data_IF_239356763426
#
_entry.id   IF_239356763426
#
_cell.length_a   1.000
_cell.length_b   1.000
_cell.length_c   1.000
_cell.angle_alpha   90.00
_cell.angle_beta   90.00
_cell.angle_gamma   90.00
#
_symmetry.space_group_name_H-M   'P 1'
#
loop_
_entity.id
_entity.type
_entity.pdbx_description
1 polymer ?
#
# COMPACT_ATOMS: atom_id res chain seq x y z
N UNK A 1 -24.96 22.33 -16.58
CA UNK A 1 -26.51 21.77 -16.06
C UNK A 1 -27.83 23.02 -16.10
N UNK A 2 -28.52 23.10 -15.31
CA UNK A 2 -29.32 24.01 -15.18
C UNK A 2 -29.48 24.72 -14.12
N UNK A 3 -28.29 24.45 -13.10
CA UNK A 3 -27.96 24.48 -12.19
C UNK A 3 -26.38 25.33 -11.96
N UNK A 4 -26.51 26.35 -11.81
CA UNK A 4 -24.97 27.09 -11.79
C UNK A 4 -24.44 27.21 -10.49
N UNK A 5 -25.24 27.12 -9.31
CA UNK A 5 -24.18 26.88 -8.24
C UNK A 5 -23.54 25.43 -7.92
N UNK A 6 -24.55 24.17 -8.84
CA UNK A 6 -23.71 22.90 -8.72
C UNK A 6 -22.90 22.89 -10.08
N UNK A 7 -22.71 23.73 -10.81
CA UNK A 7 -21.65 23.76 -12.01
C UNK A 7 -19.96 24.26 -11.57
N UNK A 8 -20.75 25.35 -10.55
CA UNK A 8 -19.60 26.14 -9.94
C UNK A 8 -18.70 25.49 -9.10
N UNK A 9 -19.07 24.66 -8.08
CA UNK A 9 -19.26 23.90 -7.44
C UNK A 9 -18.09 22.66 -7.92
N UNK A 10 -18.73 21.58 -8.64
CA UNK A 10 -18.06 20.54 -9.30
C UNK A 10 -16.78 20.89 -9.75
N UNK A 11 -16.73 22.76 -10.37
CA UNK A 11 -15.68 23.16 -11.04
C UNK A 11 -14.67 23.34 -9.81
N UNK A 12 -14.89 24.17 -8.33
CA UNK A 12 -14.08 24.40 -7.43
C UNK A 12 -13.27 22.68 -7.22
N UNK A 13 -14.20 21.82 -6.67
CA UNK A 13 -14.06 20.82 -6.52
C UNK A 13 -12.46 19.81 -7.04
N UNK A 14 -13.11 20.20 -8.47
CA UNK A 14 -12.15 19.44 -9.62
C UNK A 14 -10.65 20.30 -9.49
N UNK A 15 -11.08 21.25 -9.33
CA UNK A 15 -9.63 22.23 -9.64
C UNK A 15 -8.77 21.86 -8.22
N UNK A 16 -9.29 21.86 -6.79
CA UNK A 16 -9.27 21.88 -5.32
C UNK A 16 -8.22 20.43 -5.43
N UNK A 17 -9.26 19.10 -6.10
CA UNK A 17 -8.52 17.73 -6.33
C UNK A 17 -7.31 17.88 -7.22
N UNK A 18 -7.40 18.62 -8.60
CA UNK A 18 -5.87 18.31 -9.36
C UNK A 18 -5.42 19.26 -8.69
N UNK A 19 -5.20 20.17 -8.09
CA UNK A 19 -4.23 20.89 -7.21
C UNK A 19 -3.57 20.25 -6.27
N UNK A 20 -4.29 19.47 -5.31
CA UNK A 20 -3.42 18.33 -4.20
C UNK A 20 -3.09 17.45 -4.45
N UNK A 21 -3.83 16.21 -6.11
CA UNK A 21 -2.96 15.57 -6.40
C UNK A 21 -2.73 15.19 -7.70
N UNK A 22 -2.71 16.69 -8.30
CA UNK A 22 -1.90 16.71 -9.97
C UNK A 22 -2.74 16.17 -10.86
N UNK A 23 -2.42 16.91 -12.38
CA UNK A 23 -3.12 15.88 -13.21
C UNK A 23 -2.07 15.76 -14.20
N UNK A 24 -2.25 15.05 -15.64
CA UNK A 24 -1.06 14.41 -16.45
C UNK A 24 -0.70 15.38 -16.84
N UNK A 25 0.69 16.17 -17.62
CA UNK A 25 0.97 17.07 -18.36
C UNK A 25 0.43 17.18 -19.84
N UNK A 26 0.24 15.80 -20.58
CA UNK A 26 -0.18 15.76 -21.76
C UNK A 26 -0.66 14.28 -22.01
N UNK A 27 -1.66 13.98 -21.85
CA UNK A 27 -2.39 12.99 -21.19
C UNK A 27 -1.60 11.51 -20.93
N UNK A 28 -1.26 10.50 -21.89
CA UNK A 28 -0.37 9.50 -21.87
C UNK A 28 1.11 9.10 -22.68
N UNK A 29 1.36 10.73 -22.71
CA UNK A 29 2.70 10.56 -23.55
C UNK A 29 3.73 11.28 -22.58
N UNK A 30 4.88 10.32 -22.99
CA UNK A 30 6.19 10.46 -22.18
C UNK A 30 7.26 11.31 -22.52
N UNK A 31 7.92 11.97 -22.14
CA UNK A 31 8.81 12.86 -22.68
C UNK A 31 9.78 12.28 -22.01
N UNK A 32 10.77 11.92 -22.74
CA UNK A 32 11.98 11.00 -22.54
C UNK A 32 13.19 11.12 -21.82
N UNK A 33 13.59 12.53 -21.42
CA UNK A 33 14.46 13.46 -20.99
C UNK A 33 14.05 12.92 -19.68
N UNK A 34 12.73 13.43 -19.32
CA UNK A 34 12.28 13.67 -17.88
C UNK A 34 12.09 12.13 -17.70
N UNK A 35 11.37 11.39 -18.05
CA UNK A 35 11.62 10.00 -17.56
C UNK A 35 13.08 9.29 -17.52
N UNK A 36 13.73 9.58 -18.19
CA UNK A 36 15.43 8.98 -17.89
C UNK A 36 15.85 9.92 -16.62
N UNK A 37 15.49 11.09 -16.41
CA UNK A 37 16.04 11.85 -15.19
C UNK A 37 15.17 10.69 -13.85
N UNK A 38 14.13 10.45 -14.33
CA UNK A 38 12.92 9.68 -13.57
C UNK A 38 14.16 8.36 -12.93
N UNK A 39 14.39 7.72 -13.94
CA UNK A 39 15.14 6.72 -13.86
C UNK A 39 16.56 6.86 -13.06
N UNK A 40 17.28 7.98 -13.73
CA UNK A 40 18.63 8.24 -12.36
C UNK A 40 18.46 8.47 -11.50
N UNK A 41 16.99 9.29 -10.96
CA UNK A 41 16.54 9.36 -9.61
C UNK A 41 16.60 7.98 -8.75
N UNK A 42 15.87 6.98 -9.38
CA UNK A 42 15.51 5.64 -9.21
C UNK A 42 16.26 4.72 -8.55
N UNK A 43 16.86 4.52 -9.83
CA UNK A 43 17.86 3.72 -9.95
C UNK A 43 19.44 4.15 -10.72
N UNK A 44 20.28 4.30 -10.16
CA UNK A 44 21.67 4.99 -11.30
C UNK A 44 21.89 3.69 -11.77
N UNK A 45 22.08 2.68 -11.24
CA UNK A 45 22.80 1.43 -11.88
C UNK A 45 21.79 1.02 -13.36
N UNK A 46 20.54 0.77 -12.61
CA UNK A 46 19.93 0.76 -14.45
C UNK A 46 19.72 1.80 -15.42
N UNK A 47 19.84 2.85 -14.83
CA UNK A 47 19.65 3.50 -15.48
C UNK A 47 19.90 4.01 -17.19
N UNK A 48 21.12 3.69 -17.27
CA UNK A 48 22.02 3.35 -18.51
C UNK A 48 21.80 2.55 -19.47
N UNK A 49 21.93 1.45 -18.52
CA UNK A 49 20.90 -0.07 -19.34
C UNK A 49 19.82 0.46 -19.96
N UNK A 50 18.75 0.88 -19.06
CA UNK A 50 17.27 0.92 -19.38
C UNK A 50 17.07 2.06 -20.51
N UNK A 51 17.58 3.01 -20.60
CA UNK A 51 18.16 4.33 -21.31
C UNK A 51 18.32 4.01 -22.65
N UNK A 52 19.45 2.62 -23.17
CA UNK A 52 19.81 2.24 -24.47
C UNK A 52 18.72 1.48 -25.02
N UNK A 53 18.35 0.36 -23.57
CA UNK A 53 16.93 -0.70 -24.01
C UNK A 53 15.95 0.38 -24.59
N UNK A 54 15.19 1.00 -23.91
CA UNK A 54 14.18 1.92 -24.62
C UNK A 54 14.32 2.38 -25.91
N UNK A 55 15.71 2.80 -26.40
CA UNK A 55 15.92 3.87 -27.14
C UNK A 55 15.88 2.95 -28.94
N UNK A 56 16.36 1.62 -28.40
CA UNK A 56 16.49 0.11 -29.32
C UNK A 56 14.82 -0.10 -29.85
N UNK A 57 14.31 0.05 -28.87
CA UNK A 57 12.86 -0.79 -29.31
C UNK A 57 11.43 0.10 -29.33
N UNK A 58 11.74 1.37 -29.25
CA UNK A 58 10.72 2.27 -29.80
C UNK A 58 11.26 3.71 -30.01
N UNK A 59 10.90 4.34 -30.55
CA UNK A 59 11.02 5.68 -31.00
C UNK A 59 10.66 6.51 -30.63
N UNK A 60 11.35 7.84 -29.42
CA UNK A 60 11.03 8.60 -28.79
C UNK A 60 9.18 9.15 -29.47
N UNK A 61 9.31 9.55 -30.39
CA UNK A 61 8.11 10.34 -30.82
C UNK A 61 6.58 9.34 -30.75
N UNK A 62 7.02 7.76 -30.43
CA UNK A 62 5.66 6.76 -30.45
C UNK A 62 5.35 6.57 -28.31
N UNK A 63 6.45 7.23 -27.67
CA UNK A 63 6.48 6.69 -26.23
C UNK A 63 5.26 7.48 -26.08
N UNK A 64 4.31 6.18 -25.12
CA UNK A 64 3.14 6.13 -24.71
C UNK A 64 2.93 5.21 -23.58
N UNK A 65 2.54 5.70 -22.31
CA UNK A 65 2.60 5.20 -21.09
C UNK A 65 2.18 3.07 -21.33
N UNK A 66 0.80 3.14 -22.12
CA UNK A 66 0.08 1.91 -22.75
C UNK A 66 1.16 0.96 -23.89
N UNK A 67 1.52 1.98 -24.59
CA UNK A 67 2.38 1.10 -25.86
C UNK A 67 3.86 0.85 -25.22
N UNK A 68 4.19 1.71 -24.02
CA UNK A 68 5.53 1.39 -23.81
C UNK A 68 5.66 0.13 -22.89
N UNK A 69 4.55 -0.46 -21.58
CA UNK A 69 3.89 -0.97 -21.16
C UNK A 69 3.80 -2.75 -21.88
N UNK A 70 3.27 -2.49 -22.76
CA UNK A 70 3.03 -3.59 -23.71
C UNK A 70 4.65 -4.37 -24.43
N UNK A 71 5.41 -3.12 -24.66
CA UNK A 71 6.59 -3.39 -25.12
C UNK A 71 7.19 -4.32 -23.59
N UNK A 72 7.13 -3.38 -22.65
CA UNK A 72 8.49 -3.57 -20.96
C UNK A 72 7.75 -4.98 -20.66
N UNK A 73 6.30 -5.41 -20.36
CA UNK A 73 5.42 -6.47 -20.21
C UNK A 73 5.97 -7.76 -21.08
N UNK A 74 6.14 -7.64 -22.34
CA UNK A 74 6.74 -8.71 -23.28
C UNK A 74 8.03 -9.71 -22.82
N UNK A 75 8.99 -8.76 -22.40
CA UNK A 75 10.31 -9.15 -21.88
C UNK A 75 10.02 -9.76 -20.10
N UNK A 76 9.30 -11.23 -20.09
CA UNK A 76 9.07 -11.74 -18.84
C UNK A 76 10.97 -12.30 -18.23
N UNK A 77 11.85 -11.40 -18.74
CA UNK A 77 13.38 -11.43 -17.74
C UNK A 77 13.11 -10.79 -16.75
N UNK A 78 14.05 -10.79 -15.99
CA UNK A 78 14.59 -9.97 -14.62
C UNK A 78 14.56 -8.94 -14.80
N UNK A 79 15.31 -8.00 -15.64
CA UNK A 79 15.35 -6.70 -16.58
C UNK A 79 14.17 -6.33 -17.02
N UNK A 80 13.42 -6.91 -18.18
CA UNK A 80 11.70 -6.23 -18.30
C UNK A 80 10.88 -6.64 -17.17
N UNK A 81 11.37 -7.20 -16.39
CA UNK A 81 10.10 -6.81 -14.88
C UNK A 81 10.34 -5.82 -14.51
N UNK A 82 12.13 -5.29 -14.33
CA UNK A 82 12.37 -4.20 -13.72
C UNK A 82 11.86 -2.84 -14.31
N UNK A 83 12.13 -2.91 -15.87
CA UNK A 83 11.82 -1.94 -16.76
C UNK A 83 10.07 -1.59 -16.59
N UNK A 84 9.22 -3.18 -16.59
CA UNK A 84 7.66 -3.11 -16.46
C UNK A 84 7.66 -2.21 -14.92
N UNK A 85 8.26 -2.71 -13.85
CA UNK A 85 8.46 -1.92 -12.25
C UNK A 85 8.14 -0.27 -12.43
N UNK A 86 9.29 0.10 -13.12
CA UNK A 86 9.85 1.73 -13.06
C UNK A 86 8.92 2.27 -14.15
N UNK A 87 8.53 1.63 -15.35
CA UNK A 87 7.43 2.80 -16.00
C UNK A 87 6.01 2.63 -15.69
N UNK A 88 5.47 1.29 -14.67
CA UNK A 88 4.31 1.46 -13.94
C UNK A 88 4.67 2.14 -12.76
N UNK A 89 5.30 2.86 -12.22
CA UNK A 89 5.68 4.12 -11.59
C UNK A 89 5.91 5.16 -11.66
N UNK A 90 6.26 5.52 -12.74
CA UNK A 90 6.46 7.08 -13.62
C UNK A 90 4.84 7.20 -13.83
N UNK A 91 4.48 8.17 -13.10
CA UNK A 91 3.15 9.19 -13.18
C UNK A 91 3.69 10.81 -13.44
N UNK A 92 3.13 11.07 -14.94
CA UNK A 92 3.54 12.06 -15.36
C UNK A 92 2.96 13.37 -14.90
N UNK A 93 2.60 13.37 -13.51
CA UNK A 93 1.58 14.49 -13.30
C UNK A 93 2.34 16.20 -12.58
N UNK A 94 1.96 17.32 -13.05
CA UNK A 94 2.14 18.42 -12.70
C UNK A 94 0.98 18.97 -12.01
N UNK A 95 1.28 20.49 -11.08
CA UNK A 95 0.05 21.29 -10.78
C UNK A 95 0.16 20.92 -9.22
N UNK A 96 0.48 19.67 -9.09
CA UNK A 96 0.08 19.27 -7.12
C UNK A 96 0.95 20.19 -6.35
N UNK A 97 0.50 20.88 -5.42
CA UNK A 97 1.06 21.38 -3.87
C UNK A 97 0.92 20.33 -2.79
N UNK A 98 1.35 20.59 -1.81
CA UNK A 98 1.38 20.26 -0.08
C UNK A 98 0.32 21.17 -0.09
N UNK A 99 -0.91 21.06 1.03
CA UNK A 99 -2.20 21.62 1.20
C UNK A 99 -1.74 22.72 2.73
N UNK A 100 -0.78 23.51 2.90
CA UNK A 100 -0.23 24.56 3.76
C UNK A 100 -1.42 25.66 2.96
N UNK A 101 -1.49 26.20 4.12
CA UNK A 101 -2.23 27.65 3.97
C UNK A 101 -2.46 28.74 5.45
N UNK A 102 -2.44 29.73 5.94
CA UNK A 102 -2.28 29.63 6.87
C UNK A 102 -3.32 29.20 8.00
N UNK A 103 -4.53 29.01 7.47
CA UNK A 103 -5.50 27.96 8.45
C UNK A 103 -4.82 26.46 8.80
N UNK A 104 -4.09 26.17 8.17
CA UNK A 104 -3.39 24.48 8.41
C UNK A 104 -2.15 25.22 8.68
N UNK A 105 -1.41 26.01 9.43
CA UNK A 105 0.66 26.43 9.60
C UNK A 105 1.33 25.23 9.87
N UNK A 106 0.88 23.99 10.23
CA UNK A 106 1.18 22.75 10.36
C UNK A 106 2.19 22.23 9.37
N UNK A 107 1.37 22.79 8.07
CA UNK A 107 1.47 22.09 6.70
C UNK A 107 1.98 23.02 5.80
N UNK A 108 3.41 22.58 5.61
CA UNK A 108 4.54 23.50 4.85
C UNK A 108 4.17 23.23 3.60
N UNK A 109 3.28 24.56 3.00
CA UNK A 109 3.42 24.28 1.33
C UNK A 109 4.77 24.42 0.56
N UNK A 110 4.75 23.43 -0.95
CA UNK A 110 5.96 24.09 -1.59
C UNK A 110 5.47 23.92 -3.02
N UNK A 111 5.50 24.89 -3.93
CA UNK A 111 5.68 24.84 -5.44
C UNK A 111 6.58 24.84 -5.62
N UNK A 112 6.99 23.75 -6.54
CA UNK A 112 8.32 23.70 -7.70
C UNK A 112 8.61 25.24 -8.43
N UNK A 113 9.49 25.41 -8.68
CA UNK A 113 9.68 26.75 -9.12
C UNK A 113 9.63 26.39 -10.69
N UNK A 114 8.65 27.50 -11.26
CA UNK A 114 8.58 27.12 -12.79
C UNK A 114 10.26 27.01 -13.52
N UNK A 115 10.29 26.16 -14.97
CA UNK A 115 11.59 26.13 -15.45
C UNK A 115 11.52 26.99 -16.24
N UNK A 116 12.80 28.14 -16.99
CA UNK A 116 13.29 28.92 -17.95
C UNK A 116 12.40 28.33 -19.22
N UNK A 117 12.47 27.13 -19.57
CA UNK A 117 12.00 26.08 -20.71
C UNK A 117 10.37 26.79 -20.68
N UNK A 118 9.85 27.31 -19.89
CA UNK A 118 8.13 27.08 -19.71
C UNK A 118 7.58 26.30 -19.64
N UNK A 119 7.69 24.99 -19.53
CA UNK A 119 6.98 23.43 -19.32
C UNK A 119 6.41 23.43 -17.55
N UNK A 120 5.50 23.52 -17.63
CA UNK A 120 5.25 23.09 -15.98
C UNK A 120 6.15 21.40 -15.17
N UNK A 121 6.92 22.00 -14.30
CA UNK A 121 7.57 20.58 -13.88
C UNK A 121 6.64 19.43 -13.20
N UNK A 122 7.03 18.21 -14.45
CA UNK A 122 6.45 17.47 -13.90
C UNK A 122 6.73 16.69 -12.14
N UNK A 123 6.04 16.81 -11.28
CA UNK A 123 6.45 17.16 -10.04
C UNK A 123 5.21 16.14 -9.13
N UNK A 124 5.16 15.32 -8.24
CA UNK A 124 3.92 15.26 -7.03
C UNK A 124 4.69 15.31 -5.79
N UNK A 125 3.86 14.98 -4.49
CA UNK A 125 4.17 14.89 -3.56
C UNK A 125 2.32 14.61 -2.67
N UNK A 126 2.93 14.34 -1.44
CA UNK A 126 1.32 13.49 -0.80
C UNK A 126 1.64 12.49 0.38
N UNK A 127 1.07 13.26 1.41
CA UNK A 127 0.80 12.55 2.15
C UNK A 127 0.29 11.04 2.07
N UNK A 128 -0.01 9.78 2.14
CA UNK A 128 -0.62 8.82 1.69
C UNK A 128 -1.61 8.76 1.48
N UNK A 129 -2.72 9.04 2.34
CA UNK A 129 -4.41 9.00 2.41
C UNK A 129 -4.41 10.10 1.55
N UNK A 130 -4.16 11.47 1.42
CA UNK A 130 -4.88 12.59 0.40
C UNK A 130 -4.96 12.37 -1.02
N UNK A 131 -3.36 11.91 -1.09
CA UNK A 131 -2.62 11.71 -2.58
C UNK A 131 -3.94 10.33 -3.17
N UNK A 132 -3.96 9.49 -2.35
CA UNK A 132 -4.69 8.41 -3.01
C UNK A 132 -6.18 8.60 -3.45
N UNK A 133 -6.61 9.19 -2.45
CA UNK A 133 -8.00 9.87 -2.47
C UNK A 133 -8.25 10.58 -3.71
N UNK A 134 -7.36 11.53 -3.82
CA UNK A 134 -7.66 12.14 -5.07
C UNK A 134 -7.00 11.36 -6.39
N UNK A 135 -6.23 10.45 -6.25
CA UNK A 135 -5.89 9.91 -7.59
C UNK A 135 -7.02 8.96 -8.10
N UNK A 136 -8.06 8.39 -6.85
CA UNK A 136 -9.29 7.54 -7.22
C UNK A 136 -9.76 8.64 -7.76
N UNK A 137 -10.60 10.04 -7.66
CA UNK A 137 -11.14 10.85 -8.65
C UNK A 137 -10.42 10.93 -9.65
N UNK A 138 -9.30 11.47 -9.83
CA UNK A 138 -8.36 11.58 -11.31
C UNK A 138 -8.70 10.03 -12.18
N UNK A 139 -8.51 8.94 -11.18
CA UNK A 139 -8.64 7.59 -11.98
C UNK A 139 -10.09 7.66 -13.03
N UNK A 140 -10.97 8.02 -12.78
CA UNK A 140 -12.31 7.83 -13.52
C UNK A 140 -12.05 9.19 -14.39
N UNK A 141 -11.56 10.15 -14.62
CA UNK A 141 -11.14 10.65 -15.99
C UNK A 141 -10.03 10.87 -16.83
N UNK A 142 -9.12 10.08 -15.96
CA UNK A 142 -7.76 9.74 -16.82
C UNK A 142 -7.53 8.19 -16.42
N UNK A 143 -8.50 6.99 -16.82
CA UNK A 143 -8.45 5.59 -16.21
C UNK A 143 -7.49 5.10 -16.48
N UNK A 144 -6.13 5.61 -17.97
CA UNK A 144 -5.01 5.15 -18.55
C UNK A 144 -4.10 4.89 -16.94
N UNK A 145 -4.04 5.96 -15.85
CA UNK A 145 -3.12 6.04 -14.92
C UNK A 145 -3.45 5.17 -13.77
N UNK A 146 -4.47 4.42 -13.95
CA UNK A 146 -5.24 3.54 -12.73
C UNK A 146 -4.20 2.76 -12.22
N UNK A 147 -3.76 1.57 -13.44
CA UNK A 147 -2.67 0.57 -13.20
C UNK A 147 -1.42 1.16 -12.86
N UNK A 148 -0.76 2.39 -12.78
CA UNK A 148 -0.05 3.57 -12.88
C UNK A 148 0.29 3.67 -10.86
N UNK A 149 -1.03 4.15 -10.80
CA UNK A 149 -1.60 4.48 -9.28
C UNK A 149 -1.12 3.31 -8.58
N UNK A 150 -2.09 2.19 -8.91
CA UNK A 150 -1.99 0.82 -8.22
C UNK A 150 -0.88 0.28 -7.79
N UNK A 151 0.26 0.31 -8.60
CA UNK A 151 1.61 -0.44 -8.82
C UNK A 151 2.36 0.55 -7.58
N UNK A 152 1.83 1.88 -7.85
CA UNK A 152 2.86 2.89 -6.75
C UNK A 152 1.80 2.74 -5.26
N UNK A 153 1.08 2.40 -5.46
CA UNK A 153 0.56 2.19 -3.74
C UNK A 153 1.11 0.93 -3.49
N UNK A 154 1.29 0.20 -4.10
CA UNK A 154 1.51 -1.62 -3.82
C UNK A 154 2.91 -1.84 -3.47
N UNK A 155 3.93 -1.02 -4.37
CA UNK A 155 5.84 -0.88 -4.69
C UNK A 155 5.78 -0.48 -3.35
N UNK A 156 4.99 0.61 -2.74
CA UNK A 156 5.31 1.11 -1.52
C UNK A 156 5.15 0.84 -0.10
N UNK A 157 4.20 -0.56 -0.59
CA UNK A 157 3.63 -1.02 0.67
C UNK A 157 5.28 -2.12 1.54
N UNK A 158 5.35 -1.88 2.43
CA UNK A 158 5.87 -3.08 3.49
C UNK A 158 5.97 -3.99 3.61
N UNK A 159 6.69 -4.84 3.98
CA UNK A 159 6.97 -6.12 4.33
C UNK A 159 5.89 -7.12 5.55
N UNK A 160 5.50 -6.02 6.20
CA UNK A 160 4.62 -6.49 7.21
C UNK A 160 3.48 -5.89 7.29
N UNK A 161 2.95 -5.13 5.92
CA UNK A 161 1.84 -5.09 5.67
C UNK A 161 1.21 -3.79 6.04
N UNK A 162 1.77 -3.04 5.86
CA UNK A 162 1.47 -1.09 6.10
C UNK A 162 2.55 -0.51 4.85
N UNK A 163 2.68 1.21 5.41
CA UNK A 163 3.54 1.51 4.26
C UNK A 163 3.62 3.19 4.89
N UNK A 164 5.11 3.63 4.37
CA UNK A 164 5.71 5.00 5.08
C UNK A 164 3.94 6.08 4.67
N UNK A 165 4.71 7.18 5.32
CA UNK A 165 3.89 8.49 5.61
C UNK A 165 3.07 9.12 4.16
N UNK A 166 4.61 9.21 3.10
CA UNK A 166 4.12 10.18 2.07
C UNK A 166 4.98 9.22 1.00
N UNK A 167 4.08 9.54 -0.26
CA UNK A 167 4.80 8.95 -1.21
C UNK A 167 4.91 10.67 -1.87
N UNK A 168 6.46 10.66 -2.76
CA UNK A 168 6.05 11.40 -4.30
C UNK A 168 7.26 11.18 -5.19
N UNK A 169 7.25 12.06 -6.52
CA UNK A 169 7.72 11.57 -7.69
C UNK A 169 8.69 10.44 -7.52
N UNK A 170 9.94 10.60 -6.97
CA UNK A 170 11.12 9.98 -6.99
C UNK A 170 10.88 8.76 -5.90
N UNK A 171 10.20 8.38 -5.03
CA UNK A 171 10.56 8.12 -3.82
C UNK A 171 9.12 7.77 -2.66
N UNK A 172 9.51 7.26 -1.47
CA UNK A 172 8.78 6.89 -0.41
C UNK A 172 9.77 8.28 1.13
N UNK A 173 8.74 8.63 1.87
CA UNK A 173 9.17 9.30 2.92
C UNK A 173 8.52 8.51 3.96
N UNK A 174 9.17 8.39 5.00
CA UNK A 174 8.54 8.14 6.26
C UNK A 174 9.22 8.91 7.40
N UNK A 175 8.46 9.14 8.49
CA UNK A 175 8.66 10.12 9.95
C UNK A 175 10.00 9.52 10.75
N UNK A 176 11.02 10.41 11.28
CA UNK A 176 11.90 10.17 11.29
C UNK A 176 11.70 10.68 12.76
N UNK A 177 12.19 9.66 14.24
CA UNK A 177 11.96 10.26 15.43
C UNK A 177 12.82 11.88 16.02
N UNK A 178 12.35 12.49 16.10
CA UNK A 178 13.15 14.02 16.72
C UNK A 178 13.75 13.59 18.21
N UNK A 179 15.13 13.41 17.81
CA UNK A 179 15.81 13.68 19.15
C UNK A 179 15.53 14.51 20.33
N UNK A 180 15.44 16.23 19.77
CA UNK A 180 14.87 17.10 21.07
C UNK A 180 13.07 17.27 21.34
N UNK A 181 12.52 15.83 20.34
CA UNK A 181 11.09 15.97 20.93
C UNK A 181 10.53 14.48 21.24
N UNK A 182 10.76 14.05 22.57
CA UNK A 182 10.42 12.71 22.96
C UNK A 182 9.18 12.21 22.55
N UNK A 183 8.36 13.31 22.69
CA UNK A 183 6.59 13.10 22.08
C UNK A 183 6.72 12.79 20.70
N UNK A 184 7.14 12.62 19.88
CA UNK A 184 7.34 13.06 18.49
C UNK A 184 7.46 11.45 18.09
N UNK A 185 6.66 10.98 18.04
CA UNK A 185 6.02 9.21 17.88
C UNK A 185 5.95 8.85 16.50
N UNK A 186 6.38 7.71 15.69
CA UNK A 186 5.68 7.58 14.71
C UNK A 186 5.57 5.98 14.58
N UNK A 187 5.08 5.80 13.22
CA UNK A 187 4.34 4.67 13.38
C UNK A 187 3.52 4.32 12.11
N UNK A 188 2.03 3.43 11.90
CA UNK A 188 1.12 3.07 10.56
C UNK A 188 0.05 3.19 11.26
N UNK A 189 -0.58 4.23 10.01
CA UNK A 189 -2.28 4.78 10.03
C UNK A 189 -2.36 3.14 9.75
N UNK A 190 -3.32 2.67 10.45
CA UNK A 190 -4.32 1.39 10.08
C UNK A 190 -5.38 1.32 9.06
N UNK A 191 -5.72 2.90 8.68
CA UNK A 191 -6.53 2.63 7.80
C UNK A 191 -6.32 2.93 6.46
N UNK A 192 -4.81 3.18 6.71
CA UNK A 192 -3.84 3.78 4.87
C UNK A 192 -4.06 2.68 4.19
N UNK A 193 -3.94 1.36 4.37
CA UNK A 193 -4.21 0.09 3.29
C UNK A 193 -5.24 0.11 2.80
N UNK A 194 -6.54 -1.01 3.50
CA UNK A 194 -7.31 -1.24 2.88
C UNK A 194 -8.44 -0.70 1.90
N UNK A 195 -8.95 0.61 1.94
CA UNK A 195 -9.93 1.49 1.45
C UNK A 195 -9.57 1.77 0.27
N UNK A 196 -8.25 2.18 0.94
CA UNK A 196 -7.76 3.64 -0.83
C UNK A 196 -7.43 2.41 -1.94
N UNK A 197 -6.58 1.47 -1.24
CA UNK A 197 -6.47 0.18 -2.30
C UNK A 197 -7.50 -0.22 -2.84
N UNK A 198 -8.60 -0.54 -2.00
CA UNK A 198 -9.19 -1.56 -2.72
C UNK A 198 -10.59 -0.52 -3.79
N UNK A 199 -10.39 1.01 -3.58
CA UNK A 199 -11.05 1.72 -4.45
C UNK A 199 -10.15 1.65 -5.79
N UNK A 200 -8.98 1.69 -6.03
CA UNK A 200 -7.96 1.65 -7.08
C UNK A 200 -8.23 0.36 -8.06
N UNK A 201 -8.60 -0.78 -7.27
CA UNK A 201 -8.51 -1.82 -7.55
C UNK A 201 -9.98 -2.34 -8.07
N UNK A 202 -11.00 -1.77 -7.34
CA UNK A 202 -12.10 -2.16 -8.46
C UNK A 202 -12.16 -0.74 -9.90
N UNK A 203 -11.77 0.01 -9.61
CA UNK A 203 -11.18 1.03 -10.77
C UNK A 203 -10.66 0.33 -11.63
N UNK A 204 -9.72 0.27 -11.49
CA UNK A 204 -9.05 -0.45 -12.15
C UNK A 204 -9.32 -2.10 -13.43
N UNK A 205 -10.24 -3.03 -12.40
CA UNK A 205 -11.39 -4.08 -12.50
C UNK A 205 -12.28 -3.18 -13.58
N UNK A 206 -12.58 -2.60 -13.53
CA UNK A 206 -13.52 -1.77 -14.11
C UNK A 206 -13.33 -1.55 -15.38
N UNK A 207 -12.17 -0.58 -15.64
CA UNK A 207 -11.76 -0.31 -16.87
C UNK A 207 -10.82 -1.27 -17.92
N UNK A 208 -10.26 -2.27 -17.09
CA UNK A 208 -9.28 -2.97 -17.18
C UNK A 208 -9.26 -4.48 -16.64
N UNK A 209 -10.34 -5.60 -17.10
CA UNK A 209 -11.05 -6.30 -16.45
C UNK A 209 -9.63 -7.82 -16.09
N UNK A 210 -9.14 -7.93 -17.21
CA UNK A 210 -8.11 -8.97 -17.24
C UNK A 210 -6.67 -8.82 -16.33
N UNK A 211 -6.35 -7.12 -16.54
CA UNK A 211 -5.28 -6.75 -15.47
C UNK A 211 -4.94 -7.28 -14.00
N UNK A 212 -5.63 -7.55 -13.38
CA UNK A 212 -5.60 -7.78 -11.74
C UNK A 212 -5.17 -9.59 -12.08
N UNK A 213 -6.01 -10.33 -12.20
CA UNK A 213 -5.72 -11.52 -12.86
C UNK A 213 -4.31 -12.07 -13.35
N UNK A 214 -3.95 -11.06 -14.46
CA UNK A 214 -2.75 -11.51 -15.06
C UNK A 214 -1.28 -10.85 -13.91
N UNK A 215 -1.95 -9.86 -12.96
CA UNK A 215 -0.99 -9.31 -11.88
C UNK A 215 -0.53 -10.37 -10.84
N UNK A 216 -1.48 -11.45 -10.42
CA UNK A 216 -1.81 -11.94 -9.32
C UNK A 216 -0.34 -12.96 -9.44
N UNK A 217 0.35 -13.47 -10.21
CA UNK A 217 1.64 -14.08 -10.39
C UNK A 217 2.75 -13.51 -10.75
N UNK A 218 2.51 -12.58 -11.91
CA UNK A 218 3.61 -11.73 -12.14
C UNK A 218 4.59 -10.36 -10.86
N UNK A 219 5.42 -10.93 -10.83
CA UNK A 219 6.50 -10.65 -10.05
C UNK A 219 6.91 -9.18 -10.52
N UNK A 220 6.27 -8.00 -10.11
CA UNK A 220 6.26 -7.15 -10.97
C UNK A 220 6.28 -5.80 -9.76
N UNK A 221 6.32 -5.97 -8.29
CA UNK A 221 6.18 -5.30 -7.04
C UNK A 221 7.33 -5.13 -6.14
N UNK A 222 7.69 -3.47 -5.94
CA UNK A 222 8.32 -4.15 -5.08
C UNK A 222 8.33 -3.85 -3.39
N UNK A 223 9.00 -3.96 -2.46
CA UNK A 223 8.82 -3.96 -1.11
C UNK A 223 9.62 -2.85 -0.52
N UNK A 224 8.82 -2.03 0.06
CA UNK A 224 9.34 -0.59 0.97
C UNK A 224 9.97 -1.31 2.38
N UNK A 225 11.23 -0.57 2.86
CA UNK A 225 11.87 -1.17 3.70
C UNK A 225 11.98 -0.11 4.32
N UNK A 226 11.06 0.66 5.18
CA UNK A 226 10.73 1.46 6.02
C UNK A 226 11.44 0.98 7.28
N UNK A 227 12.29 1.66 8.19
CA UNK A 227 13.23 1.62 9.41
C UNK A 227 12.32 1.45 10.48
N UNK A 228 11.20 0.81 10.62
CA UNK A 228 10.36 0.58 11.83
C UNK A 228 10.10 -0.83 12.04
N UNK A 229 10.08 -1.33 13.87
CA UNK A 229 10.03 -3.06 14.03
C UNK A 229 9.07 -2.84 14.60
N UNK A 230 7.73 -3.40 14.03
CA UNK A 230 6.78 -3.93 15.37
C UNK A 230 6.99 -5.02 16.13
N UNK A 231 6.80 -4.72 17.57
CA UNK A 231 7.01 -5.51 18.85
C UNK A 231 6.64 -6.78 18.59
N UNK A 232 7.32 -7.67 19.60
CA UNK A 232 7.10 -9.34 19.72
C UNK A 232 5.87 -9.35 20.31
N UNK A 233 4.94 -10.52 20.53
CA UNK A 233 3.61 -10.48 21.16
C UNK A 233 3.63 -9.97 22.66
N UNK A 234 4.81 -10.29 23.45
CA UNK A 234 4.81 -9.99 24.88
C UNK A 234 5.22 -9.07 25.24
N UNK A 235 5.43 -7.63 24.38
CA UNK A 235 5.56 -6.25 24.32
C UNK A 235 4.40 -6.09 24.05
N UNK A 236 3.62 -6.38 22.83
CA UNK A 236 2.52 -5.74 22.41
C UNK A 236 1.14 -6.23 23.27
N UNK A 237 1.58 -6.92 24.12
CA UNK A 237 0.16 -7.09 25.40
C UNK A 237 0.56 -6.32 26.64
N UNK A 238 1.69 -6.29 26.61
CA UNK A 238 2.51 -5.99 27.72
C UNK A 238 1.62 -3.97 27.85
N UNK A 239 2.15 -3.53 26.56
CA UNK A 239 1.56 -2.20 26.36
C UNK A 239 1.46 -1.89 24.69
N UNK A 240 0.07 -1.91 24.45
CA UNK A 240 0.00 -1.38 22.83
C UNK A 240 0.52 -0.27 22.23
N UNK A 241 0.44 0.85 23.44
CA UNK A 241 0.57 1.83 22.99
C UNK A 241 2.20 2.12 22.54
N UNK A 242 3.15 1.40 22.66
CA UNK A 242 4.74 1.12 22.46
C UNK A 242 4.61 -0.27 21.89
N UNK A 243 4.88 0.06 20.65
CA UNK A 243 4.58 -1.30 19.79
C UNK A 243 5.62 -1.18 18.35
N UNK A 244 6.14 0.31 17.86
CA UNK A 244 7.21 0.20 16.75
C UNK A 244 8.16 0.75 17.07
N UNK A 245 9.13 0.60 17.10
CA UNK A 245 10.90 0.97 17.71
C UNK A 245 11.31 1.59 16.12
N UNK A 246 12.40 2.68 16.08
CA UNK A 246 13.07 2.85 14.82
C UNK A 246 14.38 2.25 14.65
N UNK A 247 14.46 1.76 13.54
CA UNK A 247 15.57 0.97 13.51
C UNK A 247 16.79 1.96 12.79
N UNK A 248 17.53 2.81 13.37
CA UNK A 248 18.57 3.31 13.26
C UNK A 248 19.82 3.22 12.53
N UNK A 249 20.31 1.91 12.50
CA UNK A 249 20.93 1.11 12.03
C UNK A 249 20.69 1.18 10.20
N UNK A 250 19.25 0.70 10.26
CA UNK A 250 18.84 0.20 8.95
C UNK A 250 19.02 2.03 8.26
N UNK A 251 18.09 2.67 9.25
CA UNK A 251 18.51 3.97 8.18
C UNK A 251 19.89 4.60 8.11
N UNK A 252 20.99 4.33 8.66
CA UNK A 252 22.03 4.39 8.50
C UNK A 252 22.25 3.88 6.73
N UNK A 253 22.39 2.68 7.15
CA UNK A 253 22.37 2.08 5.48
C UNK A 253 21.78 2.14 4.29
N UNK A 254 20.53 2.56 4.45
CA UNK A 254 19.14 3.08 3.25
C UNK A 254 20.06 4.61 2.73
N UNK A 255 20.31 4.87 3.89
CA UNK A 255 20.83 6.81 4.22
C UNK A 255 22.32 6.70 2.55
N UNK A 256 22.98 5.53 3.31
CA UNK A 256 24.10 5.37 2.66
C UNK A 256 23.61 5.02 1.03
N UNK A 257 23.11 3.90 1.44
CA UNK A 257 22.80 3.47 -0.16
C UNK A 257 22.06 4.22 -1.07
N UNK A 258 21.26 4.85 -1.10
CA UNK A 258 20.78 5.87 -1.76
C UNK A 258 21.64 6.93 -2.63
N UNK A 259 23.08 7.15 -1.90
CA UNK A 259 24.04 7.67 -2.36
C UNK A 259 25.03 7.08 -3.94
N UNK A 260 24.72 5.89 -3.74
CA UNK A 260 25.05 4.69 -4.56
C UNK A 260 23.50 4.46 -5.89
N UNK A 261 22.89 3.81 -5.18
CA UNK A 261 21.56 3.14 -6.11
C UNK A 261 20.65 4.30 -6.40
N UNK A 262 20.13 5.00 -5.75
CA UNK A 262 19.17 6.32 -5.43
C UNK A 262 17.69 5.91 -4.56
N UNK A 263 17.13 6.08 -4.94
CA UNK A 263 15.80 5.96 -3.68
C UNK A 263 14.92 4.84 -4.64
N UNK A 264 15.61 3.54 -5.01
CA UNK A 264 15.19 2.77 -4.76
C UNK A 264 16.10 1.83 -3.80
N UNK A 265 16.91 2.55 -2.93
CA UNK A 265 17.57 1.80 -1.68
C UNK A 265 16.71 1.95 -0.54
N UNK A 266 15.84 2.99 -0.81
CA UNK A 266 14.46 2.61 0.17
C UNK A 266 13.67 1.29 0.19
N UNK A 267 14.19 0.51 -0.60
CA UNK A 267 12.95 -0.70 -0.79
C UNK A 267 14.35 -2.16 -0.62
N UNK A 268 13.61 -2.81 -0.23
CA UNK A 268 14.35 -4.23 -0.12
C UNK A 268 15.49 -5.30 -1.61
N UNK A 269 16.37 -4.59 -1.53
CA UNK A 269 17.24 -5.25 -2.65
C UNK A 269 18.14 -6.90 -2.48
N UNK A 270 18.16 -7.07 -3.82
CA UNK A 270 18.73 -8.19 -4.18
C UNK A 270 20.44 -7.65 -4.25
N UNK A 271 21.50 -8.58 -4.15
CA UNK A 271 22.59 -8.85 -4.25
C UNK A 271 23.02 -7.87 -5.69
N UNK A 272 22.30 -7.29 -6.67
CA UNK A 272 22.63 -6.44 -7.85
C UNK A 272 21.76 -5.04 -7.40
N UNK A 273 21.62 -4.83 -6.55
CA UNK A 273 20.82 -3.42 -5.84
C UNK A 273 19.59 -3.49 -6.50
N UNK A 274 19.23 -4.15 -7.23
CA UNK A 274 17.73 -3.95 -7.87
C UNK A 274 16.41 -4.49 -6.75
N UNK A 275 15.69 -3.67 -6.46
CA UNK A 275 14.72 -3.85 -5.53
C UNK A 275 14.00 -5.60 -6.01
N UNK A 276 13.67 -6.39 -4.96
CA UNK A 276 13.19 -7.72 -4.93
C UNK A 276 11.84 -7.47 -5.46
N UNK A 277 11.06 -8.15 -6.35
CA UNK A 277 9.56 -8.02 -7.34
C UNK A 277 8.92 -9.29 -6.30
N UNK A 278 7.83 -8.86 -6.08
CA UNK A 278 7.31 -9.71 -5.61
C UNK A 278 5.59 -9.84 -6.48
N UNK A 279 4.50 -10.46 -6.19
CA UNK A 279 3.24 -10.72 -7.11
C UNK A 279 2.13 -9.86 -6.56
N UNK A 280 1.24 -9.27 -7.65
CA UNK A 280 -0.05 -8.78 -6.32
C UNK A 280 -0.68 -10.07 -5.40
N UNK A 281 -0.31 -10.91 -5.84
CA UNK A 281 -0.63 -11.93 -4.89
C UNK A 281 -0.18 -11.41 -3.54
N UNK A 282 0.59 -11.54 -3.42
CA UNK A 282 2.17 -11.82 -2.59
C UNK A 282 1.34 -10.19 -1.22
N UNK A 283 1.49 -9.18 -2.48
CA UNK A 283 0.94 -7.88 -1.81
C UNK A 283 -0.30 -7.82 -1.32
N UNK A 284 -1.30 -8.47 -1.43
CA UNK A 284 -2.46 -8.34 -1.12
C UNK A 284 -2.69 -9.03 -0.15
N UNK A 285 -2.15 -10.49 0.36
CA UNK A 285 -2.05 -10.87 0.84
C UNK A 285 -1.38 -10.49 2.32
N UNK A 286 0.19 -10.20 2.24
CA UNK A 286 0.47 -9.78 3.39
C UNK A 286 -0.39 -8.59 4.09
N UNK A 287 -1.62 -7.70 3.05
CA UNK A 287 -1.54 -6.36 3.87
C UNK A 287 -3.64 -7.21 4.58
N UNK A 288 -3.98 -8.24 3.62
CA UNK A 288 -4.75 -9.05 4.65
C UNK A 288 -4.58 -9.63 5.83
N UNK A 289 -3.41 -10.24 6.07
CA UNK A 289 -2.98 -11.06 7.08
C UNK A 289 -2.19 -10.04 8.28
N UNK A 290 -2.05 -9.49 7.97
CA UNK A 290 -1.33 -7.65 8.64
C UNK A 290 -2.63 -7.35 9.49
N UNK A 291 -4.07 -6.53 8.74
CA UNK A 291 -5.52 -7.02 9.22
C UNK A 291 -5.79 -7.89 9.96
N UNK A 292 -5.44 -9.00 9.70
CA UNK A 292 -6.06 -10.49 9.99
C UNK A 292 -5.59 -10.73 11.66
N UNK A 293 -3.92 -10.48 11.66
CA UNK A 293 -3.25 -10.42 12.77
C UNK A 293 -3.69 -9.65 14.20
N UNK A 294 -4.36 -8.77 13.46
CA UNK A 294 -5.35 -7.98 14.91
C UNK A 294 -6.40 -7.74 14.73
N UNK A 295 -7.45 -8.55 14.17
CA UNK A 295 -8.45 -9.06 14.10
C UNK A 295 -8.85 -9.37 15.74
N UNK A 296 -10.16 -8.86 16.54
CA UNK A 296 -10.86 -9.21 17.27
C UNK A 296 -12.32 -9.55 17.03
N UNK A 297 -12.22 -10.83 17.32
CA UNK A 297 -13.82 -11.22 17.21
C UNK A 297 -14.60 -10.62 17.65
N UNK A 298 -15.66 -10.22 17.73
CA UNK A 298 -17.14 -9.58 17.88
C UNK A 298 -16.43 -8.01 18.55
N UNK A 299 -15.38 -7.19 18.04
CA UNK A 299 -14.52 -5.96 18.61
C UNK A 299 -14.28 -5.27 17.60
N UNK A 300 -13.60 -5.44 16.72
CA UNK A 300 -12.57 -4.73 15.29
C UNK A 300 -11.31 -5.15 14.85
N UNK A 301 -10.47 -4.71 14.38
CA UNK A 301 -9.75 -4.68 14.16
C UNK A 301 -8.39 -3.49 14.92
N UNK A 302 -7.69 -4.30 15.97
CA UNK A 302 -6.96 -3.32 16.58
C UNK A 302 -6.29 -2.22 16.53
N UNK A 303 -6.25 -1.07 17.19
CA UNK A 303 -5.42 -0.29 17.06
C UNK A 303 -4.03 -0.02 17.46
N UNK A 304 -2.90 -0.64 17.43
CA UNK A 304 -1.85 -1.05 17.98
C UNK A 304 -0.50 -0.98 17.34
N UNK A 305 -0.78 0.26 16.56
CA UNK A 305 0.69 0.59 15.42
C UNK A 305 0.86 2.06 15.72
N UNK A 306 1.05 3.03 16.70
CA UNK A 306 1.08 4.05 17.44
C UNK A 306 0.74 5.08 16.75
N UNK A 307 0.12 5.14 15.71
CA UNK A 307 -0.81 6.08 15.18
C UNK A 307 -1.96 5.70 14.94
N UNK A 308 -3.08 6.60 15.01
CA UNK A 308 -4.55 6.85 15.01
C UNK A 308 -4.80 6.48 13.58
N UNK A 309 -6.13 6.32 13.35
CA UNK A 309 -6.94 6.31 11.57
C UNK A 309 -7.09 7.34 10.90
N UNK A 310 -8.59 7.79 9.96
CA UNK A 310 -8.55 8.43 9.47
C UNK A 310 -9.08 9.74 10.84
N UNK A 311 -9.43 9.61 11.96
CA UNK A 311 -9.99 10.80 12.70
C UNK A 311 -8.38 10.77 13.57
N UNK A 312 -7.61 12.06 13.74
CA UNK A 312 -6.76 12.53 14.14
C UNK A 312 -7.31 12.92 15.82
N UNK A 313 -8.11 13.74 15.51
CA UNK A 313 -8.90 13.79 17.08
C UNK A 313 -8.72 12.98 18.05
N UNK A 314 -9.13 11.79 17.69
CA UNK A 314 -9.29 10.53 18.31
C UNK A 314 -8.27 9.79 18.50
N UNK A 315 -6.92 10.37 18.52
CA UNK A 315 -6.03 9.38 18.50
C UNK A 315 -5.21 8.92 19.79
N UNK A 316 -5.91 8.96 21.11
CA UNK A 316 -5.92 8.52 22.02
C UNK A 316 -6.83 7.20 22.06
N UNK A 317 -7.47 6.87 21.11
CA UNK A 317 -7.63 5.35 20.42
C UNK A 317 -6.31 4.34 20.49
N UNK A 318 -5.85 4.91 19.71
CA UNK A 318 -4.34 4.34 19.45
C UNK A 318 -3.80 3.58 20.67
N UNK A 319 -3.34 2.43 20.73
CA UNK A 319 -3.37 1.21 21.86
C UNK A 319 -4.04 0.29 22.17
N UNK A 320 -5.62 0.41 22.75
CA UNK A 320 -6.73 0.00 23.46
C UNK A 320 -7.49 0.00 22.13
N UNK A 321 -8.07 1.05 21.50
CA UNK A 321 -9.29 1.44 20.45
C UNK A 321 -9.19 -0.11 19.37
N UNK A 322 -10.04 -0.46 19.19
CA UNK A 322 -10.74 -1.49 18.17
C UNK A 322 -11.47 -0.94 16.78
N UNK A 323 -11.09 -0.86 15.34
CA UNK A 323 -11.85 -0.14 14.47
C UNK A 323 -12.49 -1.27 14.11
N UNK A 324 -13.86 -1.19 13.86
CA UNK A 324 -14.93 -1.59 13.02
C UNK A 324 -14.84 -1.08 11.79
N UNK A 325 -14.97 0.39 11.86
CA UNK A 325 -14.42 1.19 10.49
C UNK A 325 -13.45 0.48 9.33
N UNK A 326 -12.55 -0.36 9.78
CA UNK A 326 -11.50 -1.06 9.10
C UNK A 326 -11.78 -2.23 8.85
N UNK A 327 -12.52 -2.60 9.36
CA UNK A 327 -13.45 -4.23 9.87
C UNK A 327 -14.51 -4.40 8.50
N UNK A 328 -15.16 -3.18 8.39
CA UNK A 328 -16.21 -2.98 7.43
C UNK A 328 -15.56 -2.65 6.10
N UNK A 329 -14.24 -1.90 5.45
CA UNK A 329 -13.80 -1.99 4.63
C UNK A 329 -12.72 -3.37 4.47
N UNK A 330 -12.18 -3.98 5.52
CA UNK A 330 -12.13 -5.28 5.04
C UNK A 330 -12.38 -6.34 4.63
N UNK A 331 -13.70 -6.49 5.08
CA UNK A 331 -14.94 -7.58 4.37
C UNK A 331 -15.09 -7.24 2.79
N UNK A 332 -15.36 -6.07 2.16
CA UNK A 332 -15.93 -6.22 1.27
C UNK A 332 -14.47 -6.26 -0.25
N UNK A 333 -13.05 -6.01 0.62
CA UNK A 333 -11.68 -5.95 0.31
C UNK A 333 -11.67 -7.12 -0.29
N UNK A 334 -12.00 -8.39 0.86
CA UNK A 334 -11.95 -9.79 0.89
C UNK A 334 -12.77 -10.24 0.01
N UNK A 335 -13.96 -9.83 0.10
CA UNK A 335 -15.00 -10.56 -1.30
C UNK A 335 -14.02 -10.25 -2.45
N UNK A 336 -13.75 -8.94 -3.03
CA UNK A 336 -13.55 -8.23 -4.01
C UNK A 336 -12.61 -9.09 -4.69
N UNK A 337 -11.21 -9.22 -3.35
CA UNK A 337 -10.10 -10.12 -3.82
C UNK A 337 -10.59 -12.06 -3.86
N UNK A 338 -11.56 -11.93 -3.51
CA UNK A 338 -12.23 -13.68 -3.72
C UNK A 338 -12.35 -13.49 -5.24
N UNK A 339 -12.76 -13.05 -5.53
CA UNK A 339 -13.53 -12.86 -6.86
C UNK A 339 -12.34 -12.79 -7.86
N UNK A 340 -11.36 -11.73 -7.98
CA UNK A 340 -10.09 -11.88 -8.69
C UNK A 340 -9.22 -13.21 -8.70
N UNK A 341 -9.11 -13.84 -7.32
CA UNK A 341 -8.58 -15.21 -7.32
C UNK A 341 -9.20 -15.81 -8.37
N UNK A 342 -10.83 -16.01 -8.31
CA UNK A 342 -11.81 -16.96 -9.32
C UNK A 342 -11.30 -17.30 -10.88
N UNK A 343 -10.59 -15.52 -11.59
CA UNK A 343 -10.26 -16.01 -12.71
C UNK A 343 -8.94 -15.72 -12.83
N UNK A 344 -8.45 -15.92 -11.45
CA UNK A 344 -6.59 -15.81 -11.91
C UNK A 344 -6.20 -17.56 -12.51
N UNK A 345 -5.15 -17.59 -11.92
CA UNK A 345 -4.03 -18.88 -12.18
C UNK A 345 -4.12 -19.90 -10.69
N UNK A 346 -4.04 -21.46 -11.01
CA UNK A 346 -4.59 -22.03 -10.57
C UNK A 346 -3.43 -22.59 -9.22
N UNK A 347 -2.45 -21.92 -9.87
CA UNK A 347 -1.09 -21.84 -8.53
C UNK A 347 -1.14 -20.86 -8.34
N UNK A 348 -0.45 -19.95 -7.16
CA UNK A 348 -0.01 -18.66 -7.22
C UNK A 348 1.50 -18.22 -6.52
N UNK A 349 2.63 -17.73 -6.66
CA UNK A 349 3.78 -18.40 -5.91
C UNK A 349 3.95 -16.67 -5.09
N UNK A 350 3.91 -17.13 -3.97
CA UNK A 350 4.29 -16.36 -2.61
C UNK A 350 5.96 -16.70 -2.06
N UNK A 351 6.46 -15.64 -0.98
CA UNK A 351 7.50 -16.20 -0.24
C UNK A 351 7.43 -17.01 0.76
N UNK A 352 8.05 -17.87 0.84
CA UNK A 352 8.13 -19.29 2.09
C UNK A 352 7.94 -18.52 3.67
N UNK A 353 7.72 -17.37 3.75
CA UNK A 353 8.32 -16.76 5.18
C UNK A 353 6.29 -16.46 5.06
N UNK A 354 5.90 -15.61 4.07
CA UNK A 354 4.14 -15.33 4.12
C UNK A 354 3.48 -16.65 3.86
N UNK A 355 3.62 -17.47 2.70
CA UNK A 355 3.00 -19.32 2.76
C UNK A 355 2.85 -19.81 4.90
N UNK A 356 4.12 -19.69 5.03
CA UNK A 356 4.02 -20.13 6.83
C UNK A 356 3.22 -19.29 7.69
N UNK A 357 3.06 -17.84 7.33
CA UNK A 357 1.88 -16.90 8.17
C UNK A 357 0.69 -17.61 7.56
N UNK A 358 0.25 -17.28 6.65
CA UNK A 358 -0.89 -17.97 5.91
C UNK A 358 -1.34 -19.16 6.55
N UNK A 359 -0.85 -20.15 6.32
CA UNK A 359 -1.37 -21.39 7.08
C UNK A 359 -1.23 -21.42 8.05
N UNK A 360 -0.89 -20.95 9.10
CA UNK A 360 -1.01 -20.64 10.79
C UNK A 360 -1.90 -19.57 10.93
N UNK A 361 -2.47 -18.67 10.26
CA UNK A 361 -3.25 -17.74 10.18
C UNK A 361 -4.83 -18.76 10.20
N UNK A 362 -4.39 -19.71 8.84
CA UNK A 362 -5.49 -20.32 8.32
C UNK A 362 -6.00 -21.11 9.65
N UNK A 363 -5.04 -21.75 10.22
CA UNK A 363 -5.42 -22.68 11.67
C UNK A 363 -5.69 -21.88 12.19
N UNK A 364 -5.63 -21.51 12.92
CA UNK A 364 -6.20 -20.72 14.19
C UNK A 364 -7.62 -20.39 13.57
N UNK A 365 -7.56 -20.04 12.08
CA UNK A 365 -9.27 -19.08 11.85
C UNK A 365 -9.73 -20.41 12.08
N UNK A 366 -9.43 -21.64 11.40
CA UNK A 366 -10.39 -22.93 11.81
C UNK A 366 -10.60 -23.42 12.90
N UNK A 367 -9.63 -23.47 13.70
CA UNK A 367 -9.72 -23.90 15.03
C UNK A 367 -11.14 -22.97 15.93
N UNK A 368 -10.83 -21.79 16.14
CA UNK A 368 -11.84 -20.82 16.38
C UNK A 368 -13.12 -20.68 15.52
N UNK A 369 -13.40 -21.13 14.56
CA UNK A 369 -14.57 -20.65 12.88
C UNK A 369 -15.75 -20.65 14.59
N UNK A 370 -16.21 -22.26 14.32
CA UNK A 370 -17.07 -22.88 14.84
C UNK A 370 -17.65 -22.16 16.06
N UNK A 371 -17.11 -21.82 17.10
CA UNK A 371 -16.92 -21.06 18.43
C UNK A 371 -17.71 -19.38 17.85
N UNK A 372 -16.64 -19.23 17.07
CA UNK A 372 -16.59 -17.53 16.75
C UNK A 372 -18.02 -17.20 16.11
N UNK A 373 -18.58 -18.35 15.10
CA UNK A 373 -20.27 -18.22 14.69
C UNK A 373 -21.21 -18.28 15.27
N UNK A 374 -21.62 -19.27 15.88
CA UNK A 374 -22.44 -19.99 17.05
C UNK A 374 -22.38 -18.93 18.24
N UNK A 375 -21.41 -18.39 18.73
CA UNK A 375 -21.31 -17.31 20.14
C UNK A 375 -20.34 -16.31 20.34
N UNK A 376 -20.60 -15.42 21.09
CA UNK A 376 -19.98 -14.33 21.60
C UNK A 376 -18.18 -14.92 22.23
N UNK A 377 -17.02 -14.93 22.14
CA UNK A 377 -16.06 -15.42 23.00
C UNK A 377 -16.46 -14.46 24.18
N UNK A 378 -16.04 -15.01 25.11
CA UNK A 378 -15.80 -14.47 26.77
C UNK A 378 -14.61 -14.04 26.46
N UNK A 379 -14.02 -12.81 27.18
CA UNK A 379 -13.12 -12.21 27.57
C UNK A 379 -11.69 -13.14 27.23
N UNK A 380 -11.31 -14.32 28.24
CA UNK A 380 -10.21 -15.36 28.37
C UNK A 380 -10.10 -16.21 26.85
N UNK A 381 -11.34 -16.55 26.38
CA UNK A 381 -11.31 -17.09 25.05
C UNK A 381 -10.72 -16.06 23.41
N UNK A 382 -11.35 -15.37 24.10
CA UNK A 382 -11.09 -13.72 22.57
C UNK A 382 -8.89 -13.63 22.99
N UNK A 383 -8.83 -13.14 24.03
CA UNK A 383 -7.44 -13.30 24.61
C UNK A 383 -6.13 -14.08 23.92
N UNK A 384 -7.21 -15.83 24.33
CA UNK A 384 -6.37 -16.97 23.76
C UNK A 384 -6.28 -16.39 22.16
N UNK A 385 -7.35 -16.34 21.47
CA UNK A 385 -7.13 -16.32 20.13
C UNK A 385 -6.59 -14.78 19.76
N UNK A 386 -6.15 -14.00 20.51
CA UNK A 386 -5.27 -12.87 19.53
C UNK A 386 -4.04 -12.92 20.20
N UNK A 387 -4.02 -13.92 21.28
CA UNK A 387 -2.24 -14.28 21.46
C UNK A 387 -1.89 -15.03 20.52
N UNK A 388 -2.99 -16.37 20.05
CA UNK A 388 -2.77 -17.22 18.68
C UNK A 388 -1.72 -16.33 17.42
N UNK A 389 -2.84 -15.09 17.43
CA UNK A 389 -2.94 -14.29 16.18
C UNK A 389 -1.74 -13.37 16.24
N UNK A 390 -1.45 -12.58 17.33
CA UNK A 390 -0.14 -12.20 17.27
C UNK A 390 1.26 -13.04 17.66
N UNK A 391 0.83 -14.15 17.91
CA UNK A 391 2.08 -14.84 17.85
C UNK A 391 2.77 -15.70 16.67
N UNK A 392 1.82 -15.97 15.76
CA UNK A 392 2.17 -16.03 14.06
C UNK A 392 2.25 -14.83 13.63
N UNK A 393 1.87 -13.75 13.45
CA UNK A 393 2.35 -12.50 13.04
C UNK A 393 3.83 -12.03 13.54
N UNK A 394 4.62 -12.74 14.83
CA UNK A 394 5.04 -12.27 15.34
C UNK A 394 6.47 -12.74 14.74
N UNK A 395 6.38 -14.25 14.63
CA UNK A 395 7.17 -15.40 14.11
C UNK A 395 7.39 -14.73 12.36
N UNK A 396 6.66 -14.48 11.56
CA UNK A 396 6.91 -14.14 10.19
C UNK A 396 7.85 -12.83 10.34
N UNK A 397 7.27 -11.56 11.16
CA UNK A 397 8.15 -10.55 11.10
C UNK A 397 9.34 -10.76 11.72
N UNK A 398 9.69 -11.05 12.49
CA UNK A 398 10.90 -11.57 13.12
C UNK A 398 11.96 -12.43 12.07
N UNK A 399 11.44 -13.44 11.53
CA UNK A 399 12.21 -14.03 9.57
C UNK A 399 12.29 -12.79 9.09
N UNK A 400 11.50 -12.43 8.71
CA UNK A 400 11.61 -11.44 7.44
C UNK A 400 12.36 -10.40 8.09
N UNK A 401 12.35 -9.39 8.96
CA UNK A 401 12.85 -8.46 9.55
C UNK A 401 14.75 -8.99 9.77
N UNK A 402 14.96 -10.48 9.92
CA UNK A 402 16.12 -10.49 10.08
C UNK A 402 16.60 -10.82 8.73
N UNK A 403 16.37 -11.59 7.89
CA UNK A 403 16.20 -12.40 6.25
C UNK A 403 15.62 -11.73 5.02
N UNK A 404 15.18 -10.74 5.53
CA UNK A 404 14.00 -9.85 4.20
C UNK A 404 13.41 -11.04 3.48
N UNK A 405 12.71 -10.80 2.18
CA UNK A 405 12.33 -11.66 1.27
C UNK A 405 13.26 -12.65 0.85
N UNK A 406 12.42 -14.33 1.29
CA UNK A 406 13.07 -15.15 1.02
C UNK A 406 12.80 -15.65 -0.26
N UNK A 407 13.25 -16.85 -0.31
CA UNK A 407 12.78 -18.50 -1.68
C UNK A 407 10.92 -18.19 -1.50
N UNK A 408 10.75 -18.43 -2.90
CA UNK A 408 9.34 -18.90 -3.10
C UNK A 408 9.28 -19.91 -3.10
N UNK A 409 7.25 -20.15 -2.92
CA UNK A 409 6.76 -22.10 -2.95
C UNK A 409 5.37 -21.02 -3.44
N UNK A 410 4.45 -22.25 -4.02
CA UNK A 410 3.55 -22.40 -4.70
C UNK A 410 2.29 -22.51 -3.55
N UNK A 411 1.20 -21.71 -3.23
CA UNK A 411 -0.36 -21.82 -2.80
C UNK A 411 -1.33 -22.24 -3.77
N UNK A 412 -2.11 -23.28 -4.15
CA UNK A 412 -3.52 -23.94 -4.57
C UNK A 412 -4.81 -22.24 -4.36
N UNK A 413 -4.68 -22.02 -5.68
CA UNK A 413 -5.75 -21.09 -5.78
C UNK A 413 -6.79 -21.40 -4.66
N UNK A 414 -7.30 -22.08 -4.50
CA UNK A 414 -8.81 -23.32 -3.42
C UNK A 414 -8.38 -22.70 -2.40
N UNK A 415 -7.23 -22.90 -2.05
CA UNK A 415 -6.73 -22.87 -0.34
C UNK A 415 -6.94 -21.18 -0.41
N UNK A 416 -6.19 -20.70 -0.94
CA UNK A 416 -6.80 -18.82 -0.68
C UNK A 416 -8.09 -18.48 -1.00
N UNK A 417 -9.03 -19.10 -1.48
CA UNK A 417 -10.31 -18.64 -1.64
C UNK A 417 -11.02 -18.95 -0.48
N UNK A 418 -10.45 -20.83 -0.24
CA UNK A 418 -10.98 -20.95 1.37
C UNK A 418 -10.63 -20.35 2.49
N UNK A 419 -9.28 -19.73 2.20
CA UNK A 419 -9.10 -18.45 3.66
C UNK A 419 -10.13 -17.28 3.56
N UNK A 420 -10.06 -16.86 2.28
CA UNK A 420 -11.24 -15.68 2.03
C UNK A 420 -12.40 -15.44 2.72
N UNK A 421 -13.41 -16.72 2.15
CA UNK A 421 -14.32 -17.25 2.78
C UNK A 421 -14.49 -17.77 3.96
N UNK A 422 -13.22 -17.90 4.82
CA UNK A 422 -13.64 -17.97 6.07
C UNK A 422 -13.36 -16.93 7.11
N UNK A 423 -12.47 -15.64 6.18
CA UNK A 423 -12.08 -14.74 6.81
C UNK A 423 -13.49 -14.04 6.61
N UNK A 424 -14.01 -14.29 5.81
CA UNK A 424 -15.43 -13.31 5.56
C UNK A 424 -16.81 -13.39 6.23
N UNK A 425 -16.54 -14.84 6.76
CA UNK A 425 -17.80 -15.33 7.60
C UNK A 425 -17.53 -14.60 9.32
N UNK A 426 -16.32 -14.65 9.39
CA UNK A 426 -15.82 -14.57 10.28
C UNK A 426 -15.80 -13.08 10.54
N UNK A 427 -15.50 -11.81 9.67
CA UNK A 427 -15.58 -10.74 9.86
C UNK A 427 -17.39 -10.06 9.87
N UNK A 428 -17.93 -10.93 8.78
CA UNK A 428 -19.45 -10.83 8.61
C UNK A 428 -19.92 -10.86 9.93
N UNK A 429 -19.55 -11.66 10.52
CA UNK A 429 -20.57 -12.11 12.43
C UNK A 429 -19.75 -11.10 13.17
N UNK A 430 -18.84 -10.77 13.07
CA UNK A 430 -18.41 -9.38 13.82
C UNK A 430 -19.12 -8.39 13.95
N UNK A 431 -19.54 -7.84 12.44
CA UNK A 431 -20.03 -6.79 11.86
C UNK A 431 -21.65 -6.74 12.52
N UNK A 432 -21.82 -7.67 12.45
CA UNK A 432 -23.74 -8.24 12.51
C UNK A 432 -24.00 -8.11 14.12
N UNK A 433 -22.74 -8.62 15.06
CA UNK A 433 -23.06 -8.50 16.44
C UNK A 433 -22.74 -7.05 16.89
N UNK A 434 -22.09 -5.80 16.21
CA UNK A 434 -21.93 -4.67 16.28
C UNK A 434 -22.98 -3.42 15.98
N UNK A 435 -24.51 -4.10 15.27
CA UNK A 435 -25.19 -3.50 14.99
C UNK A 435 -25.94 -2.74 16.49
N UNK A 436 -26.53 -1.68 16.96
CA UNK A 436 -27.09 -1.00 17.73
C UNK A 436 -28.51 -0.66 17.61
N UNK A 437 -29.14 -0.82 19.05
CA UNK A 437 -30.26 -1.07 18.97
C UNK A 437 -31.05 0.48 18.05
N UNK A 438 -30.38 1.54 17.56
CA UNK A 438 -31.24 2.67 17.31
C UNK A 438 -31.00 2.89 15.89
N UNK A 439 -30.39 1.23 14.75
CA UNK A 439 -30.18 0.72 13.94
C UNK A 439 -28.87 1.16 13.27
N UNK A 440 -28.05 2.09 14.51
CA UNK A 440 -26.83 2.37 13.64
C UNK A 440 -25.57 1.12 13.67
N UNK A 441 -24.38 1.87 13.72
CA UNK A 441 -23.23 0.78 13.87
C UNK A 441 -22.23 1.08 14.99
N UNK A 442 -21.83 0.60 15.72
CA UNK A 442 -20.30 0.72 16.45
C UNK A 442 -19.05 1.06 15.11
N UNK A 443 -18.68 2.18 15.66
CA UNK A 443 -17.20 2.41 14.72
C UNK A 443 -16.11 1.93 15.64
N UNK A 444 -15.92 2.82 16.60
CA UNK A 444 -14.45 2.04 17.99
C UNK A 444 -15.33 1.58 18.44
N UNK A 445 -14.46 0.40 19.12
CA UNK A 445 -14.85 -0.17 20.56
C UNK A 445 -13.78 -0.25 21.68
#
# INVERSE_FOLDING_TARGET
SGDRAADLHHRSCTIFNIMRGGLPVEGDRIEGDDFFAFLRRRNRILASEMKRWWQERMPQAEWRLHRMLKVASSDTSEFGRQATRLLLEYIPLHFSRRHGDPSRPWNRFSLPPMPTTGKPPIHYQGNWRDIFQNWEALGVSQPFLLPHMCARFLNATTIDGYNPYRIHQDGIDWEIPDPEDPWAYYGYWSDHQIVYLHRLLEKVHGFFPELLPEWLDAALFSTANVPYRLCGTEALFRNPRSTVTFDHDLQQIIRHQKEEVGEDAAFWLDSRKHPVLSTLAEKIFTLILAKTANFVPDGGIWMNTQRPEWNDANNALAGYGLSLVTLYQLLPFVAFIRRILECGPGELRFYKSLKSWLLSCNNILSDWEKRILRHRLTSQERLQFMKAMAQAAAAYREKVYADGPGETDRIEREDLIAFCNRLEALLRTTMDRNARPDGLHHSYN
#
